data_IF_867214056832
#
_entry.id   IF_867214056832
#
_cell.length_a   1.000
_cell.length_b   1.000
_cell.length_c   1.000
_cell.angle_alpha   90.00
_cell.angle_beta   90.00
_cell.angle_gamma   90.00
#
_symmetry.space_group_name_H-M   'P 1'
#
loop_
_entity.id
_entity.type
_entity.pdbx_description
1 polymer ?
#
# COMPACT_ATOMS: atom_id res chain seq x y z
N UNK A 1 -34.39 25.63 20.80
CA UNK A 1 -34.39 24.88 20.23
C UNK A 1 -32.98 23.52 20.42
N UNK A 2 -33.62 22.75 21.13
CA UNK A 2 -33.50 21.56 21.28
C UNK A 2 -32.60 20.62 20.53
N UNK A 3 -31.29 20.45 19.46
CA UNK A 3 -31.00 19.24 18.61
C UNK A 3 -30.01 18.10 19.41
N UNK A 4 -30.75 17.41 19.59
CA UNK A 4 -30.00 15.83 20.12
C UNK A 4 -29.82 15.30 18.75
N UNK A 5 -28.41 14.79 19.01
CA UNK A 5 -27.23 14.39 18.20
C UNK A 5 -27.54 12.53 18.65
N UNK A 6 -28.32 12.35 17.64
CA UNK A 6 -28.42 10.57 17.20
C UNK A 6 -26.86 9.78 17.38
N UNK A 7 -26.52 9.31 18.65
CA UNK A 7 -25.08 8.43 18.47
C UNK A 7 -25.90 7.12 18.02
N UNK A 8 -25.78 6.83 16.80
CA UNK A 8 -25.54 5.93 16.04
C UNK A 8 -24.54 4.84 16.14
N UNK A 9 -24.07 4.05 17.37
CA UNK A 9 -23.31 3.69 17.80
C UNK A 9 -23.38 1.95 16.56
N UNK A 10 -22.86 1.85 15.39
CA UNK A 10 -23.02 0.85 14.57
C UNK A 10 -21.89 -0.57 16.02
N UNK A 11 -22.94 -1.20 16.43
CA UNK A 11 -22.61 -2.39 16.71
C UNK A 11 -22.13 -3.68 16.33
N UNK A 12 -21.16 -3.62 15.91
CA UNK A 12 -20.22 -4.69 15.10
C UNK A 12 -20.53 -5.14 16.07
N UNK A 13 -21.32 -6.41 17.23
CA UNK A 13 -21.17 -7.27 17.69
C UNK A 13 -21.83 -8.47 17.13
N UNK A 14 -21.41 -9.48 16.56
CA UNK A 14 -22.23 -10.63 16.20
C UNK A 14 -23.20 -11.22 17.26
N UNK A 15 -24.35 -10.66 16.58
CA UNK A 15 -25.81 -11.08 17.09
C UNK A 15 -26.24 -12.37 17.74
N UNK A 16 -25.14 -13.74 17.82
CA UNK A 16 -25.51 -14.68 18.21
C UNK A 16 -24.42 -15.68 19.23
N UNK A 17 -24.52 -15.03 20.43
CA UNK A 17 -23.62 -15.16 21.44
C UNK A 17 -23.94 -16.61 21.55
N UNK A 18 -25.14 -17.29 21.42
CA UNK A 18 -25.59 -18.62 21.44
C UNK A 18 -24.68 -19.91 20.84
N UNK A 19 -24.32 -19.69 19.26
CA UNK A 19 -23.83 -20.73 18.26
C UNK A 19 -22.19 -20.03 19.09
N UNK A 20 -21.33 -19.21 19.33
CA UNK A 20 -20.26 -18.74 19.79
C UNK A 20 -19.76 -20.07 20.47
N UNK A 21 -20.80 -19.81 21.76
CA UNK A 21 -20.64 -20.39 22.63
C UNK A 21 -20.87 -21.63 22.97
N UNK A 22 -21.56 -22.91 21.78
CA UNK A 22 -21.68 -23.84 21.23
C UNK A 22 -20.53 -24.58 20.22
N UNK A 23 -19.78 -23.63 19.77
CA UNK A 23 -19.16 -23.85 19.30
C UNK A 23 -17.60 -23.88 20.05
N UNK A 24 -17.32 -23.11 21.11
CA UNK A 24 -16.09 -22.90 21.91
C UNK A 24 -16.33 -24.57 22.93
N UNK A 25 -17.74 -25.00 23.27
CA UNK A 25 -17.59 -26.21 23.86
C UNK A 25 -17.52 -27.14 23.04
N UNK A 26 -17.96 -27.55 21.65
CA UNK A 26 -17.62 -28.69 20.73
C UNK A 26 -16.29 -28.68 20.51
N UNK A 27 -15.43 -27.50 20.09
CA UNK A 27 -13.96 -27.47 20.26
C UNK A 27 -12.99 -27.52 21.62
N UNK A 28 -12.81 -28.79 22.24
CA UNK A 28 -11.34 -28.62 22.58
C UNK A 28 -10.21 -27.48 22.19
N UNK A 29 -10.31 -26.30 22.77
CA UNK A 29 -9.36 -25.38 21.85
C UNK A 29 -7.83 -26.05 22.34
N UNK A 30 -7.14 -26.58 21.45
CA UNK A 30 -5.83 -26.33 21.44
C UNK A 30 -4.91 -25.90 22.01
N UNK A 31 -5.66 -24.35 22.26
CA UNK A 31 -4.87 -23.18 23.40
C UNK A 31 -5.86 -22.06 23.49
N UNK A 32 -5.91 -22.16 24.67
CA UNK A 32 -7.22 -20.66 25.24
C UNK A 32 -6.29 -18.90 25.30
N UNK A 33 -5.23 -18.96 24.40
CA UNK A 33 -4.74 -17.74 24.49
C UNK A 33 -3.05 -17.69 25.03
N UNK A 34 -3.33 -18.61 26.16
CA UNK A 34 -2.05 -18.39 27.10
C UNK A 34 -1.26 -19.78 27.21
N UNK A 35 -1.48 -21.21 27.08
CA UNK A 35 -1.08 -22.17 27.62
C UNK A 35 -1.95 -23.37 26.34
N UNK A 36 -0.85 -24.12 25.57
CA UNK A 36 -0.54 -25.20 25.23
C UNK A 36 -1.47 -26.38 25.65
N UNK A 37 -2.80 -27.02 25.40
CA UNK A 37 -3.14 -27.68 26.56
C UNK A 37 -2.67 -29.50 25.56
N UNK A 38 -2.49 -30.16 27.16
CA UNK A 38 -0.85 -31.32 26.64
C UNK A 38 -1.62 -32.62 25.88
N UNK A 39 -3.05 -32.90 26.40
CA UNK A 39 -3.43 -34.11 26.20
C UNK A 39 -4.80 -33.49 25.30
N UNK A 40 -5.02 -34.20 24.16
CA UNK A 40 -6.34 -34.50 23.36
C UNK A 40 -5.97 -35.55 22.51
N UNK A 41 -7.78 -36.16 22.60
CA UNK A 41 -8.03 -37.19 22.02
C UNK A 41 -7.79 -36.83 20.07
N UNK A 42 -6.80 -37.67 19.62
CA UNK A 42 -6.98 -37.68 18.00
C UNK A 42 -7.72 -37.04 17.11
N UNK A 43 -8.11 -36.57 16.69
CA UNK A 43 -9.49 -36.27 16.08
C UNK A 43 -9.34 -37.40 14.69
N UNK A 44 -10.75 -38.08 14.60
CA UNK A 44 -11.05 -38.84 14.15
C UNK A 44 -11.22 -38.70 12.69
N UNK A 45 -10.01 -39.28 11.77
CA UNK A 45 -9.81 -38.66 10.16
C UNK A 45 -10.52 -39.86 9.94
N UNK A 46 -11.15 -39.78 8.76
CA UNK A 46 -12.34 -40.82 8.60
C UNK A 46 -11.49 -40.44 6.48
N UNK A 47 -10.12 -41.90 6.68
CA UNK A 47 -9.92 -41.84 5.77
C UNK A 47 -10.71 -43.11 4.57
N UNK A 48 -11.34 -42.24 4.30
CA UNK A 48 -12.19 -42.43 3.33
C UNK A 48 -11.34 -43.19 1.30
N UNK A 49 -11.61 -43.95 0.66
CA UNK A 49 -10.96 -44.77 0.41
C UNK A 49 -11.14 -43.51 -1.27
N UNK A 50 -11.84 -42.50 -0.87
CA UNK A 50 -11.74 -41.47 -2.27
C UNK A 50 -10.26 -40.56 -1.90
N UNK A 51 -10.17 -40.43 -0.67
CA UNK A 51 -9.52 -39.41 0.03
C UNK A 51 -7.43 -40.27 -0.21
N UNK A 52 -7.96 -41.54 -0.13
CA UNK A 52 -6.32 -41.71 0.07
C UNK A 52 -5.83 -42.24 -1.69
N UNK A 53 -7.26 -42.27 -2.67
CA UNK A 53 -6.92 -42.41 -4.16
C UNK A 53 -6.52 -41.13 -4.15
N UNK A 54 -7.44 -39.69 -4.53
CA UNK A 54 -6.82 -38.55 -4.61
C UNK A 54 -5.08 -37.96 -3.73
N UNK A 55 -4.76 -38.60 -2.38
CA UNK A 55 -3.54 -38.61 -1.96
C UNK A 55 -2.61 -39.31 -2.61
N UNK A 56 -3.30 -40.38 -3.19
CA UNK A 56 -2.21 -41.06 -3.66
C UNK A 56 -1.87 -40.82 -5.34
N UNK A 57 -2.95 -40.04 -6.30
CA UNK A 57 -3.14 -39.43 -7.31
C UNK A 57 -1.91 -38.09 -7.02
N UNK A 58 -2.17 -37.50 -6.24
CA UNK A 58 -1.27 -36.21 -6.06
C UNK A 58 0.11 -36.31 -5.69
N UNK A 59 0.78 -37.60 -4.91
CA UNK A 59 1.72 -38.46 -4.96
C UNK A 59 2.29 -38.54 -6.12
N UNK A 60 1.86 -39.03 -7.35
CA UNK A 60 2.23 -39.55 -8.18
C UNK A 60 2.35 -38.49 -9.27
N UNK A 61 1.59 -37.30 -9.50
CA UNK A 61 1.64 -36.11 -10.24
C UNK A 61 2.99 -35.42 -9.70
N UNK A 62 3.14 -35.53 -8.49
CA UNK A 62 4.27 -34.33 -7.53
C UNK A 62 6.16 -35.64 -8.00
N UNK A 63 5.56 -36.73 -8.17
CA UNK A 63 6.68 -37.46 -8.85
C UNK A 63 7.36 -36.89 -10.21
N UNK A 64 6.37 -36.71 -11.10
CA UNK A 64 6.54 -36.47 -12.46
C UNK A 64 7.21 -35.16 -12.56
N UNK A 65 6.39 -34.22 -11.92
CA UNK A 65 7.19 -32.94 -11.75
C UNK A 65 8.07 -32.91 -11.43
N UNK A 66 8.69 -33.11 -10.42
CA UNK A 66 10.15 -33.57 -9.22
C UNK A 66 11.38 -34.19 -10.36
N UNK A 67 10.93 -34.54 -11.50
CA UNK A 67 12.03 -34.83 -12.80
C UNK A 67 12.28 -33.63 -13.44
N UNK A 68 11.81 -32.48 -13.32
CA UNK A 68 12.00 -31.18 -13.49
C UNK A 68 12.40 -29.98 -12.68
N UNK A 69 12.56 -30.17 -11.64
CA UNK A 69 12.64 -29.45 -10.43
C UNK A 69 13.60 -29.42 -10.12
N UNK A 70 15.12 -28.81 -10.01
CA UNK A 70 16.28 -28.93 -9.57
C UNK A 70 15.94 -29.00 -8.12
N UNK A 71 16.48 -29.53 -7.10
CA UNK A 71 16.52 -29.39 -5.97
C UNK A 71 17.42 -28.08 -5.37
N UNK A 72 16.78 -27.38 -4.46
CA UNK A 72 17.06 -25.93 -3.77
C UNK A 72 18.16 -25.91 -3.18
N UNK A 73 19.38 -25.43 -3.37
CA UNK A 73 20.81 -25.46 -3.10
C UNK A 73 20.31 -24.91 -1.55
N UNK A 74 20.26 -25.31 -0.85
CA UNK A 74 20.13 -24.65 0.99
C UNK A 74 21.40 -23.64 0.86
N UNK A 75 22.27 -24.54 0.93
CA UNK A 75 23.83 -23.96 1.00
C UNK A 75 23.96 -22.39 0.54
N UNK A 76 23.94 -22.57 -0.40
CA UNK A 76 23.87 -20.70 -1.17
C UNK A 76 22.23 -19.82 0.24
N UNK A 77 20.78 -20.60 -0.28
CA UNK A 77 20.76 -19.85 0.44
C UNK A 77 20.53 -19.92 1.85
N UNK A 78 21.73 -20.35 2.81
CA UNK A 78 21.48 -20.38 4.35
C UNK A 78 22.77 -18.94 4.33
N UNK A 79 23.40 -19.01 3.42
CA UNK A 79 24.90 -18.24 3.30
C UNK A 79 24.03 -16.73 2.81
N UNK A 80 22.98 -16.66 2.20
CA UNK A 80 22.59 -15.00 2.33
C UNK A 80 21.92 -14.54 3.47
N UNK A 81 21.06 -15.68 4.12
CA UNK A 81 20.76 -15.33 5.69
C UNK A 81 21.72 -15.25 6.43
N UNK A 82 22.89 -15.71 6.30
CA UNK A 82 23.87 -15.23 7.11
C UNK A 82 24.30 -13.67 6.81
N UNK A 83 23.85 -13.02 5.92
CA UNK A 83 24.29 -11.77 5.54
C UNK A 83 23.13 -10.59 6.39
N UNK A 84 22.07 -11.16 6.56
CA UNK A 84 21.03 -10.91 7.15
C UNK A 84 20.90 -10.09 8.41
N UNK A 85 20.86 -8.69 8.64
CA UNK A 85 21.27 -8.69 10.18
C UNK A 85 19.42 -8.92 10.62
N UNK A 86 19.01 -9.38 11.92
CA UNK A 86 17.65 -9.73 12.56
C UNK A 86 17.19 -8.13 12.49
N UNK A 87 15.81 -8.05 11.55
CA UNK A 87 14.98 -6.77 12.02
C UNK A 87 14.89 -7.08 13.16
N UNK A 88 15.23 -7.48 14.26
CA UNK A 88 14.57 -7.08 15.48
C UNK A 88 15.00 -5.91 17.07
N UNK A 89 15.70 -4.79 16.09
CA UNK A 89 15.57 -3.59 16.15
C UNK A 89 15.80 -2.52 15.51
N UNK A 90 14.54 -2.01 15.08
CA UNK A 90 14.81 -1.00 14.31
C UNK A 90 15.81 0.06 14.37
N UNK A 91 16.27 0.54 13.24
CA UNK A 91 16.84 1.97 13.56
C UNK A 91 16.60 3.26 14.34
N UNK A 92 16.90 4.04 14.66
CA UNK A 92 16.14 5.32 14.89
C UNK A 92 15.67 6.29 13.66
N UNK A 93 16.17 6.35 12.51
CA UNK A 93 15.71 6.57 11.15
C UNK A 93 14.20 6.31 10.97
N UNK A 94 14.50 4.78 10.93
CA UNK A 94 13.18 3.88 10.68
C UNK A 94 12.07 4.17 11.91
N UNK A 95 12.21 4.27 12.85
CA UNK A 95 11.47 4.45 14.33
C UNK A 95 10.55 5.98 13.98
N UNK A 96 11.43 7.00 13.34
CA UNK A 96 11.36 8.36 13.29
C UNK A 96 10.23 8.18 11.89
N UNK A 97 10.27 7.42 11.00
CA UNK A 97 9.60 7.27 9.20
C UNK A 97 7.98 6.28 10.24
N UNK A 98 8.16 5.37 11.05
CA UNK A 98 6.86 4.08 11.60
C UNK A 98 6.03 5.13 12.52
N UNK A 99 6.50 6.33 13.25
CA UNK A 99 5.79 7.13 13.98
C UNK A 99 5.32 7.98 13.52
N UNK A 100 5.71 8.41 11.86
CA UNK A 100 4.96 9.48 11.36
C UNK A 100 3.68 8.48 10.57
N UNK A 101 3.38 7.31 10.19
CA UNK A 101 2.70 6.23 10.03
C UNK A 101 1.31 5.72 10.65
N UNK A 102 1.48 6.24 11.79
CA UNK A 102 0.84 5.94 13.40
C UNK A 102 -0.27 6.72 14.21
N UNK A 103 -0.15 7.88 13.52
CA UNK A 103 -0.85 8.78 14.17
C UNK A 103 -1.66 9.05 12.95
N UNK A 104 -3.28 8.49 13.51
CA UNK A 104 -4.54 8.87 12.77
C UNK A 104 -5.05 8.53 11.71
N UNK A 105 -6.57 7.56 11.56
CA UNK A 105 -7.16 8.24 10.52
C UNK A 105 -7.52 9.88 9.80
N UNK A 106 -6.63 10.06 9.54
CA UNK A 106 -6.51 11.70 8.95
C UNK A 106 -6.01 11.27 6.81
N UNK A 107 -7.11 10.43 6.49
CA UNK A 107 -7.68 10.72 5.32
C UNK A 107 -7.81 11.30 5.10
N UNK A 108 -6.89 12.65 4.97
CA UNK A 108 -7.29 13.99 4.61
C UNK A 108 -6.48 13.43 3.71
N UNK A 109 -6.97 12.79 2.73
CA UNK A 109 -6.06 13.55 1.53
C UNK A 109 -5.22 14.50 1.12
N UNK A 110 -4.01 14.63 0.97
CA UNK A 110 -3.38 15.49 0.32
C UNK A 110 -3.84 15.97 -0.48
N UNK A 111 -4.96 16.65 -0.37
CA UNK A 111 -5.51 17.66 -1.72
C UNK A 111 -4.55 18.27 -1.71
N UNK A 112 -3.54 18.44 -2.45
CA UNK A 112 -2.84 19.39 -3.55
C UNK A 112 -4.00 20.59 -4.00
N UNK A 113 -4.54 21.66 -2.88
CA UNK A 113 -5.73 22.19 -3.78
C UNK A 113 -5.36 21.96 -5.54
N UNK A 114 -6.84 21.63 -5.80
CA UNK A 114 -7.10 22.01 -6.85
C UNK A 114 -7.26 23.69 -7.40
N UNK A 115 -6.18 24.72 -6.66
CA UNK A 115 -5.93 25.92 -7.17
C UNK A 115 -5.35 25.67 -8.50
N UNK A 116 -6.45 25.28 -9.42
CA UNK A 116 -6.40 25.62 -11.04
C UNK A 116 -4.59 26.23 -10.89
N UNK A 117 -3.81 25.45 -11.66
CA UNK A 117 -2.52 25.81 -11.70
C UNK A 117 -2.09 27.48 -11.78
N UNK A 118 -2.28 27.88 -10.54
CA UNK A 118 -2.47 29.10 -10.69
C UNK A 118 -1.88 30.52 -11.68
N UNK A 119 -2.68 30.44 -12.79
CA UNK A 119 -2.23 30.84 -13.94
C UNK A 119 -1.57 32.49 -13.56
N UNK A 120 -0.89 32.35 -12.26
CA UNK A 120 -0.74 33.71 -12.01
C UNK A 120 0.53 34.57 -12.90
N UNK A 121 -0.09 35.04 -13.35
CA UNK A 121 0.69 36.15 -14.30
C UNK A 121 1.61 36.81 -13.71
N UNK A 122 1.76 37.03 -12.18
CA UNK A 122 2.53 37.02 -11.26
C UNK A 122 3.87 36.77 -11.40
N UNK A 123 5.64 37.08 -11.98
CA UNK A 123 6.31 36.71 -12.25
C UNK A 123 6.78 35.90 -11.08
N UNK A 124 7.31 34.88 -10.63
CA UNK A 124 8.27 34.32 -9.60
C UNK A 124 8.95 35.12 -8.75
N UNK A 125 8.99 34.83 -7.28
CA UNK A 125 10.63 35.59 -7.13
C UNK A 125 11.27 35.93 -7.81
N UNK A 126 12.05 34.86 -8.35
CA UNK A 126 13.42 34.09 -8.92
C UNK A 126 13.28 34.86 -10.19
N UNK A 127 12.07 35.16 -10.94
CA UNK A 127 11.98 35.62 -12.18
C UNK A 127 12.15 37.40 -12.39
N UNK A 128 11.65 37.57 -10.98
CA UNK A 128 11.57 39.39 -11.01
C UNK A 128 12.94 39.57 -10.41
N UNK A 129 13.54 39.24 -9.65
CA UNK A 129 15.08 39.30 -9.30
C UNK A 129 16.02 39.12 -11.06
N UNK A 130 15.79 38.24 -11.31
CA UNK A 130 16.03 37.96 -13.09
C UNK A 130 15.98 39.31 -13.65
N UNK A 131 14.62 39.59 -13.82
CA UNK A 131 14.85 40.95 -14.41
C UNK A 131 14.96 41.96 -14.21
N UNK A 132 15.38 42.83 -12.96
CA UNK A 132 16.23 43.60 -12.10
C UNK A 132 17.38 43.37 -12.76
N UNK A 133 18.08 42.13 -12.44
CA UNK A 133 19.63 42.25 -12.71
C UNK A 133 19.91 42.70 -14.42
N UNK A 134 18.96 42.02 -15.05
CA UNK A 134 18.95 42.25 -16.90
C UNK A 134 19.09 43.67 -16.46
N UNK A 135 17.78 44.76 -16.26
CA UNK A 135 17.59 45.58 -15.92
C UNK A 135 18.99 46.76 -15.85
N UNK A 136 19.72 46.17 -14.37
CA UNK A 136 20.45 46.85 -13.89
C UNK A 136 21.72 46.77 -14.80
N UNK A 137 22.04 45.64 -15.50
CA UNK A 137 23.25 45.28 -17.22
C UNK A 137 22.83 46.26 -18.20
N UNK A 138 21.81 46.59 -18.73
CA UNK A 138 21.80 47.13 -19.64
C UNK A 138 21.69 48.58 -19.58
N UNK A 139 21.05 48.97 -18.36
CA UNK A 139 21.55 50.28 -17.53
C UNK A 139 23.19 50.21 -17.77
N UNK A 140 23.95 49.68 -17.17
CA UNK A 140 25.55 49.79 -17.29
C UNK A 140 25.97 49.89 -18.50
N UNK A 141 25.42 49.01 -19.46
CA UNK A 141 26.05 49.01 -20.77
C UNK A 141 25.77 50.58 -21.43
N UNK A 142 24.36 51.29 -21.54
CA UNK A 142 24.55 52.18 -21.82
C UNK A 142 24.81 53.30 -21.05
N UNK A 143 25.30 53.36 -20.15
CA UNK A 143 26.33 54.07 -19.08
C UNK A 143 27.61 54.15 -19.58
N UNK A 144 28.26 52.59 -19.82
CA UNK A 144 29.78 52.35 -20.87
C UNK A 144 29.47 52.95 -21.73
N UNK A 145 28.91 52.46 -22.70
CA UNK A 145 28.45 53.00 -24.29
C UNK A 145 28.69 54.59 -24.34
N UNK A 146 27.71 55.20 -23.65
CA UNK A 146 28.14 56.69 -23.27
C UNK A 146 29.14 57.20 -23.07
N UNK A 147 30.04 56.90 -22.19
CA UNK A 147 31.32 57.53 -21.82
C UNK A 147 32.12 56.90 -22.61
N UNK A 148 32.38 55.62 -23.76
CA UNK A 148 33.03 55.64 -24.82
C UNK A 148 32.40 56.36 -26.08
N UNK A 149 31.62 56.99 -26.12
CA UNK A 149 31.37 57.67 -27.24
C UNK A 149 31.36 59.52 -26.94
N UNK A 150 32.21 59.49 -25.39
CA UNK A 150 31.93 61.35 -24.84
C UNK A 150 33.32 61.48 -26.23
N UNK A 151 33.27 63.38 -26.86
CA UNK A 151 33.98 62.96 -27.76
C UNK A 151 35.43 63.75 -26.82
N UNK A 152 36.37 62.97 -27.38
CA UNK A 152 37.73 63.56 -26.46
C UNK A 152 39.14 64.47 -27.15
N UNK A 153 38.37 65.02 -27.48
CA UNK A 153 38.88 66.47 -28.18
C UNK A 153 39.77 67.43 -27.19
N UNK A 154 39.47 67.46 -26.03
CA UNK A 154 39.23 68.14 -24.87
C UNK A 154 39.96 68.07 -24.35
N UNK A 155 40.64 66.36 -23.94
CA UNK A 155 41.15 65.80 -23.07
C UNK A 155 42.57 65.33 -23.20
N UNK A 156 42.68 66.33 -22.77
CA UNK A 156 44.34 66.87 -23.36
C UNK A 156 46.09 65.64 -22.19
N UNK A 157 45.24 65.55 -21.20
CA UNK A 157 45.93 64.70 -20.07
C UNK A 157 46.11 63.36 -20.18
N UNK A 158 47.38 62.63 -20.41
CA UNK A 158 47.35 61.11 -20.19
C UNK A 158 46.67 60.38 -19.47
N UNK A 159 46.50 61.03 -18.31
CA UNK A 159 45.60 60.49 -17.83
C UNK A 159 44.02 59.93 -17.87
N UNK A 160 43.64 60.99 -18.76
CA UNK A 160 42.50 60.73 -19.37
C UNK A 160 42.27 60.02 -20.48
N UNK A 161 43.34 59.52 -20.97
CA UNK A 161 43.49 58.60 -22.46
C UNK A 161 43.32 57.11 -21.77
N UNK A 162 44.35 56.78 -20.53
CA UNK A 162 45.03 55.81 -20.08
C UNK A 162 43.10 55.34 -19.47
N UNK A 163 42.45 56.12 -19.04
CA UNK A 163 41.28 55.64 -18.26
C UNK A 163 39.76 55.38 -19.24
N UNK A 164 40.16 56.05 -20.68
CA UNK A 164 39.05 55.94 -21.80
C UNK A 164 39.75 54.60 -22.50
N UNK A 165 40.63 54.06 -22.51
CA UNK A 165 41.27 52.64 -23.26
C UNK A 165 41.44 51.43 -22.19
N UNK A 166 41.17 51.54 -20.87
CA UNK A 166 40.33 50.90 -19.95
C UNK A 166 39.21 50.76 -19.88
N UNK A 167 38.37 51.71 -20.15
CA UNK A 167 36.86 52.13 -20.42
C UNK A 167 36.17 50.61 -21.55
N UNK A 168 37.43 51.20 -22.73
CA UNK A 168 37.10 50.15 -24.05
C UNK A 168 37.26 49.00 -24.15
N UNK A 169 38.87 48.84 -23.59
CA UNK A 169 39.44 47.73 -23.69
C UNK A 169 39.53 46.71 -23.37
N UNK A 170 38.83 46.62 -21.64
CA UNK A 170 38.66 46.19 -20.12
C UNK A 170 37.14 45.90 -20.04
N UNK A 171 36.52 47.09 -20.07
CA UNK A 171 35.28 47.35 -19.07
C UNK A 171 34.15 46.87 -19.96
N UNK A 172 34.44 47.14 -21.43
CA UNK A 172 32.98 47.01 -22.15
C UNK A 172 33.23 45.84 -22.75
N UNK A 173 34.27 44.80 -23.08
CA UNK A 173 33.59 43.49 -23.03
C UNK A 173 33.59 42.83 -21.89
N UNK A 174 33.79 43.06 -20.81
CA UNK A 174 33.31 42.41 -19.69
C UNK A 174 31.99 42.30 -19.39
N UNK A 175 31.40 43.80 -19.51
CA UNK A 175 30.07 44.00 -19.68
C UNK A 175 29.35 43.33 -20.55
N UNK A 176 29.80 43.35 -21.72
CA UNK A 176 28.75 42.38 -22.29
C UNK A 176 29.43 40.65 -22.33
N UNK A 177 30.38 39.86 -21.93
CA UNK A 177 30.21 38.96 -21.37
C UNK A 177 29.61 38.36 -20.25
N UNK A 178 29.56 39.49 -19.11
CA UNK A 178 28.67 38.97 -18.01
C UNK A 178 26.99 39.47 -19.14
N UNK A 179 26.80 39.93 -19.48
CA UNK A 179 25.30 39.77 -20.32
C UNK A 179 24.89 38.82 -20.59
N UNK A 180 26.01 37.64 -21.63
CA UNK A 180 25.90 37.15 -22.65
C UNK A 180 25.35 36.17 -21.72
N UNK A 181 26.74 35.61 -20.26
CA UNK A 181 26.78 35.02 -19.51
C UNK A 181 24.72 34.70 -18.85
N UNK A 182 24.52 35.99 -18.56
CA UNK A 182 22.78 35.90 -17.67
C UNK A 182 21.82 35.77 -19.07
N UNK A 183 21.96 35.89 -19.58
CA UNK A 183 21.35 35.38 -20.96
C UNK A 183 21.15 34.03 -21.32
N UNK A 184 22.31 33.48 -21.68
CA UNK A 184 22.88 32.21 -21.29
C UNK A 184 22.13 31.22 -20.40
N UNK A 185 22.38 31.64 -18.80
CA UNK A 185 21.95 31.11 -17.85
C UNK A 185 20.10 31.29 -17.60
N UNK A 186 19.33 32.27 -18.08
CA UNK A 186 18.42 32.16 -18.30
C UNK A 186 17.62 31.32 -19.23
N UNK A 187 18.28 31.10 -20.27
CA UNK A 187 17.57 29.99 -20.97
C UNK A 187 17.70 28.02 -20.45
N UNK A 188 19.17 28.10 -19.99
CA UNK A 188 19.67 27.25 -19.12
C UNK A 188 18.35 26.76 -18.31
N UNK A 189 18.25 27.43 -17.38
CA UNK A 189 17.72 27.61 -15.88
C UNK A 189 15.85 27.55 -16.61
N UNK A 190 15.28 27.84 -17.87
CA UNK A 190 14.14 27.26 -18.85
C UNK A 190 14.04 26.58 -18.87
N UNK A 191 15.53 25.68 -19.30
CA UNK A 191 15.14 24.64 -19.88
C UNK A 191 14.47 23.69 -18.91
N UNK A 192 15.67 23.54 -18.14
CA UNK A 192 15.66 22.83 -16.37
C UNK A 192 14.54 22.70 -16.04
N UNK A 193 13.63 24.36 -15.91
CA UNK A 193 13.09 24.62 -15.11
C UNK A 193 11.44 23.65 -15.78
N UNK A 194 11.62 23.82 -17.21
CA UNK A 194 10.33 22.59 -17.89
C UNK A 194 10.35 20.96 -18.04
N UNK A 195 11.44 20.86 -17.61
CA UNK A 195 12.41 19.16 -17.89
C UNK A 195 11.42 18.93 -16.35
N UNK A 196 11.84 19.39 -15.39
CA UNK A 196 11.45 18.82 -13.96
C UNK A 196 10.00 19.49 -13.62
N UNK A 197 9.43 20.65 -14.49
CA UNK A 197 7.38 20.72 -14.01
C UNK A 197 7.18 18.76 -14.98
N UNK A 198 7.71 18.90 -16.17
CA UNK A 198 7.80 17.48 -16.80
C UNK A 198 8.03 16.32 -16.09
N UNK A 199 8.59 16.49 -15.56
CA UNK A 199 8.74 14.84 -14.57
C UNK A 199 7.79 15.32 -13.56
N UNK A 200 7.75 16.21 -12.60
CA UNK A 200 6.50 16.27 -12.11
C UNK A 200 5.40 15.73 -12.43
N UNK A 201 4.81 16.06 -13.19
CA UNK A 201 3.52 15.67 -14.28
C UNK A 201 3.19 14.43 -14.09
N UNK A 202 4.61 14.05 -14.53
CA UNK A 202 4.50 12.39 -14.71
C UNK A 202 4.51 11.90 -13.35
N UNK A 203 5.22 12.35 -12.14
CA UNK A 203 4.86 11.95 -11.08
C UNK A 203 3.80 11.93 -10.56
N UNK A 204 3.05 12.80 -10.83
CA UNK A 204 1.75 13.30 -10.46
C UNK A 204 0.62 12.34 -11.07
N UNK A 205 0.73 12.25 -12.06
CA UNK A 205 -0.15 10.63 -13.10
C UNK A 205 0.19 9.52 -12.32
N UNK A 206 1.30 9.02 -12.40
CA UNK A 206 1.79 7.84 -11.58
C UNK A 206 1.40 7.76 -10.29
N UNK A 207 1.39 8.43 -9.01
CA UNK A 207 0.25 8.75 -8.30
C UNK A 207 -1.19 8.58 -7.89
N UNK A 208 -1.63 9.40 -8.99
CA UNK A 208 -3.28 9.08 -9.30
C UNK A 208 -3.66 8.06 -9.94
N UNK A 209 -2.46 6.88 -10.52
CA UNK A 209 -3.32 5.79 -11.34
C UNK A 209 -2.52 4.59 -10.12
N UNK A 210 -1.82 5.13 -9.58
CA UNK A 210 -1.31 4.29 -8.12
C UNK A 210 -2.56 4.37 -7.23
N UNK A 211 -2.84 5.07 -7.08
CA UNK A 211 -3.93 5.39 -6.05
C UNK A 211 -4.92 4.69 -6.53
N UNK A 212 -5.51 5.10 -7.78
CA UNK A 212 -6.64 4.24 -8.50
C UNK A 212 -6.62 2.53 -8.45
N UNK A 213 -5.38 2.18 -8.48
CA UNK A 213 -4.99 0.55 -8.58
C UNK A 213 -5.43 0.43 -6.22
N UNK A 214 -4.89 0.80 -6.13
CA UNK A 214 -4.84 0.92 -4.19
C UNK A 214 -6.46 0.74 -4.21
N UNK A 215 -7.32 1.70 -4.66
CA UNK A 215 -8.83 1.50 -3.92
C UNK A 215 -9.07 0.05 -4.54
N UNK A 216 -8.96 0.10 -6.07
CA UNK A 216 -9.73 -1.31 -6.53
C UNK A 216 -9.17 -2.40 -6.00
N UNK A 217 -8.08 -3.03 -5.29
CA UNK A 217 -7.61 -3.84 -4.38
C UNK A 217 -8.02 -3.64 -3.30
N UNK A 218 -8.44 -2.63 -2.62
CA UNK A 218 -9.49 -2.45 -1.34
C UNK A 218 -10.32 -3.16 -1.25
N UNK A 219 -11.08 -2.70 -2.82
CA UNK A 219 -12.56 -3.59 -3.02
C UNK A 219 -12.57 -4.81 -3.51
N UNK A 220 -11.65 -5.36 -3.99
CA UNK A 220 -11.28 -6.52 -4.24
C UNK A 220 -11.34 -7.80 -3.04
N UNK A 221 -10.27 -7.03 -1.99
CA UNK A 221 -10.28 -7.43 -0.73
C UNK A 221 -11.59 -7.49 -0.19
N UNK A 222 -11.94 -6.47 -0.18
CA UNK A 222 -13.39 -6.47 0.66
C UNK A 222 -14.28 -7.47 0.27
N UNK A 223 -14.61 -7.71 -1.09
CA UNK A 223 -15.31 -8.39 -2.25
C UNK A 223 -14.69 -10.19 -1.52
N UNK A 224 -13.91 -10.31 -1.19
CA UNK A 224 -12.91 -11.76 -1.50
C UNK A 224 -13.34 -12.36 0.72
N UNK A 225 -13.58 -11.19 1.26
CA UNK A 225 -13.43 -11.66 2.26
C UNK A 225 -15.13 -11.79 2.86
N UNK A 226 -16.01 -11.12 2.15
CA UNK A 226 -16.97 -11.47 2.11
C UNK A 226 -17.88 -13.35 1.48
N UNK A 227 -17.07 -13.10 0.45
CA UNK A 227 -17.02 -14.69 0.01
C UNK A 227 -16.51 -15.28 1.03
N UNK A 228 -15.39 -15.21 1.72
CA UNK A 228 -15.03 -16.62 2.38
C UNK A 228 -15.82 -16.73 3.57
N UNK A 229 -15.97 -15.60 4.61
CA UNK A 229 -17.10 -15.84 5.39
C UNK A 229 -18.44 -16.20 4.97
N UNK A 230 -18.93 -15.83 4.12
CA UNK A 230 -20.29 -16.58 3.34
C UNK A 230 -20.14 -18.19 3.46
N UNK A 231 -18.81 -18.56 2.52
CA UNK A 231 -18.60 -19.95 2.52
C UNK A 231 -18.36 -20.62 4.20
N UNK A 232 -17.41 -20.40 4.84
CA UNK A 232 -17.19 -20.30 6.36
C UNK A 232 -19.00 -20.53 7.12
N UNK A 233 -19.65 -19.67 6.75
CA UNK A 233 -21.00 -20.07 7.20
C UNK A 233 -21.97 -21.40 6.61
N UNK A 234 -21.64 -21.16 5.25
CA UNK A 234 -22.27 -22.47 4.61
C UNK A 234 -21.58 -24.08 4.75
N UNK A 235 -20.78 -24.03 5.50
CA UNK A 235 -19.44 -25.28 6.08
C UNK A 235 -19.79 -25.73 7.36
N UNK A 236 -20.26 -24.36 8.36
CA UNK A 236 -20.81 -24.95 9.73
C UNK A 236 -22.33 -25.24 9.50
N UNK A 237 -23.26 -24.16 8.22
CA UNK A 237 -24.67 -24.49 8.78
C UNK A 237 -24.76 -26.23 8.08
N UNK A 238 -23.64 -26.72 6.80
CA UNK A 238 -23.92 -28.30 6.64
C UNK A 238 -23.43 -28.95 7.51
N UNK A 239 -22.31 -28.92 8.21
CA UNK A 239 -21.95 -29.48 9.85
C UNK A 239 -23.34 -30.05 10.12
N UNK A 240 -23.46 -28.79 10.85
CA UNK A 240 -24.66 -29.05 11.84
C UNK A 240 -25.99 -29.83 11.23
N UNK A 241 -26.23 -29.20 10.25
CA UNK A 241 -27.85 -30.52 9.32
C UNK A 241 -27.07 -31.96 9.28
N UNK A 242 -25.93 -32.35 8.54
CA UNK A 242 -25.80 -33.36 8.58
C UNK A 242 -25.83 -34.28 9.96
N UNK A 243 -25.48 -33.47 11.18
CA UNK A 243 -25.38 -34.31 12.45
C UNK A 243 -26.71 -34.30 12.72
N UNK A 244 -27.73 -33.42 12.76
CA UNK A 244 -28.89 -33.52 13.19
C UNK A 244 -29.78 -34.75 12.17
N UNK A 245 -29.31 -34.83 10.78
CA UNK A 245 -29.81 -35.94 10.39
C UNK A 245 -29.38 -37.26 10.95
N UNK A 246 -28.11 -37.51 10.81
CA UNK A 246 -27.79 -38.60 11.77
C UNK A 246 -28.55 -39.32 12.89
N UNK A 247 -28.47 -38.09 14.07
CA UNK A 247 -29.19 -38.53 15.12
C UNK A 247 -30.71 -38.85 14.57
N UNK A 248 -31.52 -37.81 13.68
CA UNK A 248 -32.94 -38.84 13.45
C UNK A 248 -32.56 -39.87 13.06
N UNK A 249 -31.95 -40.90 12.33
CA UNK A 249 -31.66 -41.85 11.67
C UNK A 249 -31.85 -42.73 12.62
N UNK A 250 -30.47 -42.75 13.44
CA UNK A 250 -30.13 -43.32 14.90
C UNK A 250 -31.51 -43.45 15.85
N UNK A 251 -32.32 -42.12 16.08
CA UNK A 251 -33.69 -42.54 16.85
C UNK A 251 -34.75 -43.07 15.99
N UNK A 252 -34.60 -43.11 14.81
CA UNK A 252 -35.85 -43.86 13.96
C UNK A 252 -35.53 -45.31 13.63
N UNK A 253 -34.35 -45.45 14.10
CA UNK A 253 -33.84 -46.84 13.71
C UNK A 253 -34.04 -47.54 14.81
N UNK A 254 -33.99 -47.32 16.57
CA UNK A 254 -34.10 -47.18 17.72
C UNK A 254 -35.56 -47.64 18.16
N UNK A 255 -36.59 -47.20 17.05
CA UNK A 255 -37.88 -46.89 17.68
C UNK A 255 -38.30 -47.73 16.52
N UNK A 256 -38.20 -48.46 15.61
CA UNK A 256 -38.31 -49.28 14.59
C UNK A 256 -38.22 -50.51 15.10
N UNK A 257 -37.17 -50.96 15.98
CA UNK A 257 -36.47 -52.19 16.88
C UNK A 257 -37.56 -52.24 18.13
N UNK A 258 -37.74 -51.20 18.88
CA UNK A 258 -38.77 -51.32 19.90
C UNK A 258 -40.19 -51.99 19.51
N UNK A 259 -40.31 -50.83 18.42
CA UNK A 259 -42.00 -51.83 17.89
C UNK A 259 -41.63 -53.54 17.26
N UNK A 260 -40.89 -53.81 16.54
CA UNK A 260 -40.28 -54.82 15.96
C UNK A 260 -40.22 -56.25 17.67
N UNK A 261 -40.19 -55.48 18.85
CA UNK A 261 -39.59 -56.13 19.96
C UNK A 261 -41.02 -56.42 20.28
N UNK A 262 -42.14 -55.29 20.81
CA UNK A 262 -43.14 -54.99 20.43
C UNK A 262 -44.31 -55.93 20.54
N UNK A 263 -43.61 -56.21 18.98
CA UNK A 263 -44.55 -57.18 17.86
C UNK A 263 -44.52 -58.81 18.46
N UNK A 264 -43.25 -59.07 18.97
CA UNK A 264 -42.68 -60.64 19.03
C UNK A 264 -43.12 -60.44 20.25
N UNK A 265 -43.08 -59.64 21.40
CA UNK A 265 -43.64 -59.78 22.87
C UNK A 265 -45.44 -60.40 22.72
N UNK A 266 -46.21 -59.61 21.67
CA UNK A 266 -47.80 -59.90 21.71
C UNK A 266 -48.13 -61.26 20.99
N UNK A 267 -46.94 -61.32 19.91
CA UNK A 267 -47.17 -62.73 19.30
C UNK A 267 -46.65 -64.12 20.17
N UNK A 268 -45.81 -63.76 21.23
CA UNK A 268 -45.72 -64.58 22.55
C UNK A 268 -46.75 -64.79 23.24
N UNK A 269 -47.33 -63.87 23.77
CA UNK A 269 -48.41 -63.52 24.40
C UNK A 269 -49.56 -64.11 23.95
N UNK A 270 -49.77 -63.96 22.40
CA UNK A 270 -50.91 -64.60 22.07
C UNK A 270 -50.65 -66.26 21.89
N UNK A 271 -49.58 -66.56 21.44
CA UNK A 271 -49.01 -68.44 21.25
C UNK A 271 -49.09 -68.74 22.73
N UNK A 272 -49.48 -68.30 23.78
CA UNK A 272 -49.97 -69.03 24.93
C UNK A 272 -51.27 -68.81 25.70
N UNK A 273 -52.40 -68.64 24.45
CA UNK A 273 -53.25 -68.37 25.29
C UNK A 273 -54.26 -69.98 24.22
#
# INVERSE_FOLDING_TARGET
>A
TRFTTSNRQIALGYQNTFYLKQAQKKQQSFYDGKVLLEKHDPPVVHDSEETLQLAQESREKMKQLNKKIKPANYTKINHLSRVFVPQTAMSREELYFSNNSKMANVSKSISIPNDDFLDDTTPSVARKFLNEVKSTIVTLQRVVKHRMTIETHNWSSSAHQELHKIIRDEIFPIVNQVDARVQNFEIQFLKEATKFFGDFKSLANEADASLAKHKALELEIERLLKAVVSQDIMIIMQKESVIDTSDLQTELKRTKERFENCIIKKKNEYAKL
#
